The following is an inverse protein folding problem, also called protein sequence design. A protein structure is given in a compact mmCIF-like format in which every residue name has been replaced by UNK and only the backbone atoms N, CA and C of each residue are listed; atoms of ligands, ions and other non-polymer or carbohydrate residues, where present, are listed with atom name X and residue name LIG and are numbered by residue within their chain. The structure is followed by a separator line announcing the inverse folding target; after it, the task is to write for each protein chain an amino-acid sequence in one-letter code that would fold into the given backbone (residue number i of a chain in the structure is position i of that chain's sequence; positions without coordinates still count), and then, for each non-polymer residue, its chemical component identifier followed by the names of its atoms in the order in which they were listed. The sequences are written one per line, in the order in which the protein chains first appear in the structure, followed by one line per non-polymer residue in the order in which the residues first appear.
data_IF_667250789567
#
_entry.id   IF_667250789567
#
_cell.length_a   1.000
_cell.length_b   1.000
_cell.length_c   1.000
_cell.angle_alpha   90.00
_cell.angle_beta   90.00
_cell.angle_gamma   90.00
#
_symmetry.space_group_name_H-M   'P 1'
#
loop_
_entity.id
_entity.type
_entity.pdbx_description
1 polymer ?
#
# COMPACT_ATOMS: atom_id res chain seq x y z
N UNK A 1 18.13 -16.17 5.17
CA UNK A 1 17.47 -17.77 5.41
C UNK A 1 16.29 -17.04 6.53
N UNK A 2 16.53 -15.99 7.66
CA UNK A 2 15.64 -15.88 8.54
C UNK A 2 14.00 -14.81 7.81
N UNK A 3 14.53 -14.07 7.15
CA UNK A 3 13.34 -13.47 6.18
C UNK A 3 12.27 -13.95 5.27
N UNK A 4 12.76 -15.17 4.65
CA UNK A 4 12.09 -15.98 3.51
C UNK A 4 11.01 -17.01 4.81
N UNK A 5 11.61 -17.41 5.50
CA UNK A 5 11.02 -17.96 6.45
C UNK A 5 10.53 -17.23 7.14
N UNK A 6 10.33 -16.03 7.45
CA UNK A 6 9.50 -15.29 8.22
C UNK A 6 8.43 -15.22 7.11
N UNK A 7 8.62 -14.73 5.67
CA UNK A 7 7.64 -14.48 4.78
C UNK A 7 6.58 -15.73 4.98
N UNK A 8 7.12 -16.75 4.63
CA UNK A 8 6.75 -17.95 4.16
C UNK A 8 5.39 -18.40 5.50
N UNK A 9 5.37 -18.21 6.52
CA UNK A 9 5.13 -18.39 7.74
C UNK A 9 4.15 -17.29 7.77
N UNK A 10 4.08 -15.87 8.07
CA UNK A 10 3.35 -14.72 7.82
C UNK A 10 1.87 -15.36 6.20
N UNK A 11 2.51 -15.24 5.10
CA UNK A 11 1.92 -15.93 3.95
C UNK A 11 1.05 -17.35 4.02
N UNK A 12 1.70 -18.14 4.99
CA UNK A 12 0.72 -19.29 5.26
C UNK A 12 -0.01 -19.32 5.91
N UNK A 13 -0.33 -18.22 7.23
CA UNK A 13 -1.01 -18.35 8.39
C UNK A 13 -2.29 -17.54 7.41
N UNK A 14 -2.17 -16.88 6.52
CA UNK A 14 -3.17 -15.95 5.70
C UNK A 14 -3.93 -16.55 4.67
N UNK A 15 -3.04 -17.59 4.12
CA UNK A 15 -3.90 -18.78 3.01
C UNK A 15 -5.19 -19.57 3.87
N UNK A 16 -4.82 -19.47 5.46
CA UNK A 16 -5.39 -20.42 6.08
C UNK A 16 -6.28 -19.43 6.78
N UNK A 17 -6.46 -17.94 6.94
CA UNK A 17 -7.65 -17.55 7.38
C UNK A 17 -9.13 -17.78 6.76
N UNK A 18 -9.87 -18.02 7.69
CA UNK A 18 -11.53 -18.07 7.01
C UNK A 18 -11.58 -16.98 5.86
N UNK A 19 -11.23 -15.69 5.82
CA UNK A 19 -11.35 -14.53 5.06
C UNK A 19 -11.05 -14.88 3.50
N UNK A 20 -9.95 -15.69 3.32
CA UNK A 20 -8.76 -15.77 2.33
C UNK A 20 -9.98 -16.18 1.04
N UNK A 21 -10.50 -17.28 1.53
CA UNK A 21 -11.26 -17.87 0.20
C UNK A 21 -12.57 -17.06 -0.41
N UNK A 22 -13.01 -16.14 0.12
CA UNK A 22 -13.94 -15.17 -0.18
C UNK A 22 -12.99 -14.29 -1.27
N UNK A 23 -12.04 -13.51 -0.66
CA UNK A 23 -11.16 -12.82 -1.09
C UNK A 23 -10.70 -13.01 -2.97
N UNK A 24 -10.36 -14.20 -2.61
CA UNK A 24 -10.23 -15.28 -3.79
C UNK A 24 -10.95 -15.31 -4.78
N UNK A 25 -12.24 -15.51 -4.37
CA UNK A 25 -13.33 -15.73 -5.25
C UNK A 25 -13.52 -14.68 -5.89
N UNK A 26 -13.72 -13.13 -4.83
CA UNK A 26 -13.60 -11.74 -5.08
C UNK A 26 -12.63 -11.45 -5.76
N UNK A 27 -11.85 -11.87 -6.09
CA UNK A 27 -10.31 -11.21 -7.05
C UNK A 27 -10.52 -12.51 -8.22
N UNK A 28 -11.20 -13.16 -8.49
CA UNK A 28 -11.61 -14.17 -9.67
C UNK A 28 -12.61 -13.03 -10.49
N UNK A 29 -13.16 -12.73 -10.11
CA UNK A 29 -14.85 -12.04 -10.27
C UNK A 29 -14.65 -10.83 -10.74
N UNK A 30 -13.62 -10.05 -10.74
CA UNK A 30 -13.64 -8.30 -10.78
C UNK A 30 -12.72 -8.69 -12.85
N UNK A 31 -13.71 -7.97 -13.37
CA UNK A 31 -12.94 -7.54 -15.21
C UNK A 31 -11.56 -7.08 -14.63
N UNK A 32 -10.72 -7.61 -15.78
CA UNK A 32 -9.15 -6.33 -16.02
C UNK A 32 -10.10 -5.34 -16.42
N UNK A 33 -10.62 -4.95 -17.28
CA UNK A 33 -10.95 -4.08 -17.69
C UNK A 33 -11.54 -3.09 -16.68
N UNK A 34 -12.34 -3.35 -15.68
CA UNK A 34 -12.75 -2.47 -14.40
C UNK A 34 -11.62 -1.86 -14.08
N UNK A 35 -10.41 -2.88 -13.44
CA UNK A 35 -9.19 -2.24 -13.01
C UNK A 35 -8.54 -1.70 -14.01
N UNK A 36 -8.32 -1.79 -15.19
CA UNK A 36 -8.13 -0.38 -15.83
C UNK A 36 -8.55 1.05 -15.97
N UNK A 37 -9.69 1.14 -16.25
CA UNK A 37 -10.55 1.85 -16.02
C UNK A 37 -10.24 2.91 -14.62
N UNK A 38 -10.04 1.64 -13.46
CA UNK A 38 -10.53 2.80 -12.21
C UNK A 38 -8.62 2.99 -12.28
N UNK A 39 -7.56 2.57 -12.97
CA UNK A 39 -6.01 2.96 -13.04
C UNK A 39 -6.12 4.41 -13.79
N UNK A 40 -6.64 4.10 -14.68
CA UNK A 40 -6.68 5.65 -15.53
C UNK A 40 -7.25 6.45 -14.94
N UNK A 41 -8.12 6.43 -14.21
CA UNK A 41 -9.05 7.52 -13.60
C UNK A 41 -8.20 8.14 -12.04
N UNK A 42 -7.59 7.00 -11.26
CA UNK A 42 -5.84 7.21 -10.42
C UNK A 42 -5.68 8.16 -10.69
N UNK A 43 -4.79 7.81 -11.94
CA UNK A 43 -3.59 8.65 -12.70
C UNK A 43 -4.34 10.19 -13.09
N UNK A 44 -5.29 10.02 -13.30
CA UNK A 44 -5.94 12.14 -13.67
C UNK A 44 -6.02 12.38 -12.17
N UNK A 45 -6.23 11.41 -11.40
CA UNK A 45 -6.25 12.17 -9.77
C UNK A 45 -7.85 11.94 -9.26
N UNK A 46 -8.10 11.18 -9.65
CA UNK A 46 -10.13 10.94 -9.23
C UNK A 46 -9.72 9.71 -8.41
N UNK A 47 -9.55 9.73 -6.88
CA UNK A 47 -9.79 8.97 -5.90
C UNK A 47 -10.48 8.03 -5.32
N UNK A 48 -11.95 8.74 -5.61
CA UNK A 48 -13.16 8.42 -4.81
C UNK A 48 -14.24 7.80 -5.35
N UNK A 49 -14.83 7.85 -6.67
CA UNK A 49 -16.41 8.13 -6.96
C UNK A 49 -16.11 6.90 -7.98
N UNK A 50 -16.97 5.68 -7.68
CA UNK A 50 -17.44 4.67 -7.74
C UNK A 50 -18.62 4.69 -9.14
N UNK A 51 -18.58 4.73 -10.23
CA UNK A 51 -19.74 5.52 -11.28
C UNK A 51 -20.32 3.72 -11.59
N UNK A 52 -19.82 3.00 -11.73
CA UNK A 52 -20.83 1.13 -11.78
C UNK A 52 -20.10 0.74 -10.73
N UNK A 53 -21.13 -0.98 -10.53
CA UNK A 53 -20.79 -1.79 -8.92
C UNK A 53 -19.47 -2.69 -9.18
N UNK A 54 -19.28 -2.60 -10.94
CA UNK A 54 -17.89 -3.25 -11.07
C UNK A 54 -16.76 -2.39 -10.51
N UNK A 55 -16.85 -1.39 -10.55
CA UNK A 55 -15.35 -0.32 -9.68
C UNK A 55 -15.61 -0.33 -8.68
N UNK A 56 -17.04 0.26 -7.88
CA UNK A 56 -17.08 -0.24 -6.43
C UNK A 56 -16.08 -1.81 -5.91
N UNK A 57 -16.23 -2.79 -6.63
CA UNK A 57 -16.04 -3.85 -6.59
C UNK A 57 -14.34 -3.87 -6.63
N UNK A 58 -14.02 -3.13 -7.78
CA UNK A 58 -12.18 -3.12 -8.16
C UNK A 58 -11.87 -2.19 -6.88
N UNK A 59 -12.72 -1.71 -6.49
CA UNK A 59 -11.76 -0.63 -5.52
C UNK A 59 -12.06 -1.36 -4.07
N UNK A 60 -13.18 -1.74 -3.45
CA UNK A 60 -13.25 -2.81 -2.67
C UNK A 60 -11.67 -3.76 -2.87
N UNK A 61 -11.65 -4.30 -3.46
CA UNK A 61 -10.59 -5.31 -3.89
C UNK A 61 -9.08 -4.78 -3.41
N UNK A 62 -8.94 -3.44 -4.07
CA UNK A 62 -7.89 -2.64 -3.67
C UNK A 62 -7.45 -2.48 -2.16
N UNK A 63 -8.68 -1.96 -1.13
CA UNK A 63 -8.60 -2.18 -0.34
C UNK A 63 -8.23 -3.54 0.92
N UNK A 64 -8.41 -4.70 0.04
CA UNK A 64 -8.40 -5.93 1.25
C UNK A 64 -6.88 -6.45 0.25
N UNK A 65 -6.40 -6.13 -0.68
CA UNK A 65 -5.35 -6.45 -1.30
C UNK A 65 -4.34 -5.85 -0.42
N UNK A 66 -4.53 -4.37 -0.50
CA UNK A 66 -3.61 -3.33 0.87
C UNK A 66 -3.81 -4.23 2.13
N UNK A 67 -5.16 -4.37 2.53
CA UNK A 67 -4.93 -5.32 4.07
C UNK A 67 -4.05 -6.40 4.26
N UNK A 68 -4.28 -7.44 3.43
CA UNK A 68 -3.46 -8.20 3.19
C UNK A 68 -1.94 -8.01 3.04
N UNK A 69 -1.59 -7.00 1.97
CA UNK A 69 0.07 -6.17 1.82
C UNK A 69 0.76 -6.17 3.29
N UNK A 70 -0.21 -4.82 4.01
CA UNK A 70 0.73 -4.25 5.13
C UNK A 70 1.30 -5.48 5.67
N UNK A 71 1.00 -6.68 6.02
CA UNK A 71 2.35 -7.50 6.96
C UNK A 71 2.90 -8.55 5.99
N UNK A 72 3.20 -7.97 4.65
CA UNK A 72 4.09 -8.58 3.73
C UNK A 72 5.11 -7.51 3.65
N UNK A 73 6.24 -8.13 4.44
CA UNK A 73 7.61 -7.73 5.34
C UNK A 73 8.38 -6.80 3.40
N UNK A 74 8.44 -5.52 3.43
CA UNK A 74 9.19 -4.31 2.41
C UNK A 74 7.97 -4.51 1.27
N UNK A 75 6.77 -4.63 1.60
CA UNK A 75 5.98 -4.38 0.64
C UNK A 75 5.40 -2.26 0.92
N UNK A 76 4.43 -1.98 -0.19
CA UNK A 76 3.96 -0.58 -0.10
C UNK A 76 2.84 -0.26 0.95
N UNK A 77 2.39 -1.27 1.78
CA UNK A 77 1.27 -1.20 2.67
C UNK A 77 2.04 -1.08 3.46
N UNK A 78 3.02 -1.66 3.83
CA UNK A 78 4.07 -2.12 5.25
C UNK A 78 5.02 -1.22 5.37
N UNK A 79 5.57 -0.71 4.37
CA UNK A 79 6.07 0.95 4.46
C UNK A 79 5.60 1.63 4.75
N UNK A 80 4.41 2.04 4.58
CA UNK A 80 3.16 3.11 5.33
C UNK A 80 3.01 2.63 6.61
N UNK A 81 2.99 1.35 7.17
CA UNK A 81 2.78 0.97 8.64
C UNK A 81 3.95 1.60 9.48
N UNK A 82 4.73 1.21 8.77
CA UNK A 82 6.06 1.33 9.53
C UNK A 82 6.39 2.94 9.99
N UNK A 83 5.97 3.47 8.42
CA UNK A 83 6.18 5.28 8.80
C UNK A 83 5.22 5.87 9.81
N UNK A 84 4.35 5.26 9.90
CA UNK A 84 3.15 5.90 10.88
C UNK A 84 3.47 5.13 12.16
N UNK A 85 3.47 3.91 12.61
CA UNK A 85 4.56 3.96 13.75
C UNK A 85 5.58 4.65 14.25
N UNK A 86 6.48 5.13 13.49
CA UNK A 86 7.75 6.40 13.57
C UNK A 86 6.89 7.17 14.16
N UNK A 87 6.06 8.06 13.33
CA UNK A 87 5.30 9.14 13.63
C UNK A 87 4.95 8.58 15.22
N UNK A 88 4.11 7.34 15.72
CA UNK A 88 3.08 7.63 16.73
C UNK A 88 4.47 7.59 17.93
N UNK A 89 5.60 7.31 17.77
CA UNK A 89 6.45 7.11 18.23
C UNK A 89 7.12 8.59 19.26
N UNK A 90 7.41 9.28 17.41
CA UNK A 90 7.58 10.68 17.38
C UNK A 90 7.00 11.74 18.14
N UNK A 91 5.21 11.01 18.09
CA UNK A 91 4.70 12.24 19.23
C UNK A 91 4.33 11.65 20.57
N UNK A 92 4.73 10.48 21.07
CA UNK A 92 4.51 9.84 22.05
C UNK A 92 5.81 9.90 23.25
N UNK A 93 7.16 10.18 22.32
CA UNK A 93 8.40 10.32 23.08
C UNK A 93 8.68 11.45 22.69
N UNK A 94 7.64 12.85 22.17
CA UNK A 94 8.08 14.04 21.93
C UNK A 94 9.16 14.75 21.45
N UNK A 95 9.90 13.79 20.12
CA UNK A 95 10.60 13.87 19.48
C UNK A 95 10.54 15.34 18.65
N UNK A 96 11.69 16.44 18.25
CA UNK A 96 10.95 17.98 17.57
C UNK A 96 11.02 17.07 16.08
N UNK A 97 10.45 17.17 15.42
CA UNK A 97 10.47 17.20 14.01
C UNK A 97 10.73 17.91 13.43
N UNK A 98 12.09 18.26 12.85
CA UNK A 98 12.57 19.18 12.01
C UNK A 98 12.55 18.08 10.32
N UNK A 99 11.66 18.82 9.21
CA UNK A 99 11.97 18.88 8.05
C UNK A 99 12.51 19.87 7.47
N UNK A 100 14.18 19.21 6.86
CA UNK A 100 15.02 20.18 5.86
C UNK A 100 14.91 19.43 5.00
N UNK A 101 14.23 20.72 3.83
CA UNK A 101 14.45 20.06 2.53
C UNK A 101 15.63 20.71 2.33
N UNK A 102 16.70 19.75 1.40
CA UNK A 102 17.94 20.86 0.90
C UNK A 102 17.98 20.88 -0.62
N UNK A 103 17.74 21.46 -1.50
CA UNK A 103 17.25 21.50 -2.61
C UNK A 103 18.36 22.57 -3.10
N UNK A 104 19.67 22.10 -3.24
CA UNK A 104 21.09 22.81 -3.58
C UNK A 104 20.77 23.53 -5.22
N UNK A 105 20.47 24.13 -5.53
CA UNK A 105 20.63 25.25 -6.35
C UNK A 105 21.93 24.94 -7.50
N UNK A 106 21.11 24.33 -8.38
CA UNK A 106 22.72 23.57 -9.87
C UNK A 106 23.74 24.35 -10.04
N UNK A 107 23.10 25.73 -10.05
CA UNK A 107 23.92 27.25 -10.48
C UNK A 107 25.12 27.33 -9.52
N UNK A 108 25.47 26.29 -8.15
CA UNK A 108 26.53 26.74 -7.59
C UNK A 108 27.09 25.62 -6.95
N UNK A 109 26.56 24.46 -7.76
CA UNK A 109 27.26 23.14 -7.76
C UNK A 109 28.91 23.02 -8.09
N UNK A 110 29.87 22.59 -6.83
CA UNK A 110 31.05 22.75 -7.48
C UNK A 110 31.65 21.41 -8.23
N UNK A 111 30.73 21.08 -8.57
CA UNK A 111 31.05 19.72 -8.86
C UNK A 111 30.58 18.87 -10.42
N UNK A 112 30.55 20.72 -11.25
CA UNK A 112 30.83 20.78 -12.47
C UNK A 112 31.40 21.57 -12.91
#
# INVERSE_FOLDING_TARGET
MLQRRSMLLHTGLKVKHKTFPSVASHFATVSPEAIHVVIERISRGDYKTPYSEEEKWALSLMNEVRAVTSHVAASSSSKVGMRNEIRGLMFEKGMPSFYITINPADVFNPVV
#
